data_IF_275613266457
#
_entry.id   IF_275613266457
#
_cell.length_a   1.000
_cell.length_b   1.000
_cell.length_c   1.000
_cell.angle_alpha   90.00
_cell.angle_beta   90.00
_cell.angle_gamma   90.00
#
_symmetry.space_group_name_H-M   'P 1'
#
loop_
_entity.id
_entity.type
_entity.pdbx_description
1 polymer ?
#
# COMPACT_ATOMS: atom_id res chain seq x y z
N UNK A 1 47.45 -10.67 51.36
CA UNK A 1 46.61 -12.12 51.54
C UNK A 1 45.47 -12.19 51.34
N UNK A 2 44.90 -11.90 49.67
CA UNK A 2 43.75 -12.77 49.73
C UNK A 2 43.50 -11.82 48.18
N UNK A 3 43.25 -12.74 47.07
CA UNK A 3 43.39 -11.95 45.70
C UNK A 3 41.81 -12.87 45.27
N UNK A 4 41.04 -11.84 44.76
CA UNK A 4 39.66 -12.51 44.63
C UNK A 4 39.65 -12.13 43.20
N UNK A 5 39.26 -13.37 41.81
CA UNK A 5 39.49 -13.05 40.97
C UNK A 5 37.59 -12.62 40.44
N UNK A 6 37.35 -11.65 39.45
CA UNK A 6 35.96 -11.60 39.24
C UNK A 6 36.11 -12.22 37.46
N UNK A 7 35.29 -12.75 37.29
CA UNK A 7 35.41 -13.66 35.89
C UNK A 7 34.23 -12.68 35.48
N UNK A 8 34.41 -11.94 34.47
CA UNK A 8 33.95 -11.30 33.37
C UNK A 8 33.01 -12.13 32.56
N UNK A 9 31.74 -12.07 32.61
CA UNK A 9 30.94 -12.51 31.43
C UNK A 9 30.68 -11.79 30.67
N UNK A 10 31.60 -11.53 29.32
CA UNK A 10 30.63 -11.06 28.39
C UNK A 10 29.20 -11.91 27.67
N UNK A 11 27.80 -10.94 27.88
CA UNK A 11 26.82 -11.93 27.47
C UNK A 11 26.56 -11.63 25.46
N UNK A 12 27.06 -12.17 24.85
CA UNK A 12 26.98 -12.07 23.22
C UNK A 12 24.93 -11.70 23.32
N UNK A 13 24.54 -10.81 22.99
CA UNK A 13 23.86 -10.07 22.22
C UNK A 13 23.50 -10.99 21.07
N UNK A 14 22.90 -11.86 21.06
CA UNK A 14 22.55 -11.92 19.52
C UNK A 14 20.83 -11.94 19.27
N UNK A 15 21.33 -10.70 18.27
CA UNK A 15 20.16 -10.12 17.37
C UNK A 15 19.67 -10.44 17.05
N UNK A 16 18.11 -11.53 16.96
CA UNK A 16 17.13 -11.84 15.90
C UNK A 16 16.27 -11.22 15.36
N UNK A 17 17.20 -11.15 14.03
CA UNK A 17 15.94 -10.49 12.90
C UNK A 17 14.78 -11.36 12.84
N UNK A 18 13.51 -11.49 13.17
CA UNK A 18 12.45 -11.90 13.05
C UNK A 18 11.73 -11.35 12.08
N UNK A 19 12.11 -11.62 10.93
CA UNK A 19 10.93 -11.84 9.40
C UNK A 19 9.25 -12.07 10.33
N UNK A 20 8.53 -10.75 9.64
CA UNK A 20 7.13 -11.10 10.32
C UNK A 20 6.87 -11.60 8.50
N UNK A 21 6.27 -12.66 8.59
CA UNK A 21 5.73 -13.42 7.05
C UNK A 21 4.11 -13.41 7.78
N UNK A 22 4.03 -12.45 7.63
CA UNK A 22 2.34 -12.24 7.70
C UNK A 22 1.27 -13.62 6.14
N UNK A 23 1.09 -14.65 6.81
CA UNK A 23 0.49 -15.49 6.00
C UNK A 23 -0.77 -15.44 6.09
N UNK A 24 -1.79 -14.64 5.24
CA UNK A 24 -2.56 -14.67 4.82
C UNK A 24 -3.41 -15.67 4.56
N UNK A 25 -4.13 -16.52 5.20
CA UNK A 25 -5.15 -17.79 5.59
C UNK A 25 -6.07 -17.45 3.93
N UNK A 26 -5.49 -17.86 2.43
CA UNK A 26 -6.11 -18.06 1.80
C UNK A 26 -7.19 -19.38 1.76
N UNK A 27 -8.19 -19.56 2.36
CA UNK A 27 -8.96 -20.78 2.22
C UNK A 27 -9.31 -21.44 0.57
N UNK A 28 -8.19 -22.19 0.29
CA UNK A 28 -8.29 -22.62 -1.34
C UNK A 28 -9.49 -23.72 -1.37
N UNK A 29 -10.53 -23.17 -2.08
CA UNK A 29 -11.64 -23.72 -2.70
C UNK A 29 -11.16 -24.32 -4.02
N UNK A 30 -10.17 -25.37 -4.26
CA UNK A 30 -9.67 -25.80 -5.39
C UNK A 30 -11.27 -26.83 -6.15
N UNK A 31 -11.59 -25.70 -7.22
CA UNK A 31 -12.37 -26.66 -7.71
C UNK A 31 -11.39 -26.96 -9.36
N UNK A 32 -10.60 -27.84 -9.73
CA UNK A 32 -10.38 -28.49 -10.69
C UNK A 32 -11.20 -28.27 -11.99
N UNK A 33 -11.16 -27.50 -12.44
CA UNK A 33 -11.99 -28.21 -14.12
C UNK A 33 -10.94 -27.90 -15.12
N UNK A 34 -11.04 -29.48 -15.31
CA UNK A 34 -10.08 -29.84 -16.55
C UNK A 34 -10.41 -28.51 -18.01
N UNK A 35 -9.41 -27.85 -18.57
CA UNK A 35 -9.82 -26.91 -19.75
C UNK A 35 -8.63 -26.01 -20.28
N UNK A 36 -8.35 -26.83 -21.46
CA UNK A 36 -7.43 -26.61 -22.62
C UNK A 36 -6.31 -25.08 -22.20
N UNK A 37 -4.59 -25.74 -21.82
CA UNK A 37 -3.79 -25.35 -21.85
C UNK A 37 -3.91 -24.29 -23.28
N UNK A 38 -4.00 -23.22 -23.19
CA UNK A 38 -3.48 -22.64 -24.19
C UNK A 38 -1.71 -22.12 -23.96
N UNK A 39 -1.23 -21.97 -25.49
CA UNK A 39 0.22 -22.21 -25.18
C UNK A 39 0.87 -20.73 -24.85
N UNK A 40 1.66 -20.94 -23.67
CA UNK A 40 2.13 -19.42 -23.25
C UNK A 40 2.36 -18.93 -22.07
N UNK A 41 1.63 -19.98 -21.64
CA UNK A 41 2.03 -19.27 -19.57
C UNK A 41 2.30 -20.79 -19.02
N UNK A 42 3.44 -20.69 -18.29
CA UNK A 42 3.88 -21.83 -17.58
C UNK A 42 3.50 -21.32 -15.92
N UNK A 43 3.69 -21.72 -15.31
CA UNK A 43 2.86 -22.30 -13.98
C UNK A 43 3.47 -20.88 -13.33
N UNK A 44 4.56 -20.38 -13.35
CA UNK A 44 4.81 -19.06 -12.55
C UNK A 44 4.34 -18.21 -13.29
N UNK A 45 3.79 -17.76 -14.79
CA UNK A 45 3.02 -16.77 -15.21
C UNK A 45 1.23 -16.64 -14.33
N UNK A 46 0.76 -17.77 -14.33
CA UNK A 46 -0.29 -17.68 -13.61
C UNK A 46 -0.50 -17.15 -12.30
N UNK A 47 0.63 -17.60 -11.42
CA UNK A 47 1.02 -17.76 -9.74
C UNK A 47 0.95 -16.30 -10.06
N UNK A 48 1.60 -15.01 -10.74
CA UNK A 48 2.02 -14.09 -11.00
C UNK A 48 0.68 -13.26 -10.98
N UNK A 49 -0.03 -13.77 -11.84
CA UNK A 49 -1.13 -12.95 -12.61
C UNK A 49 -2.16 -13.04 -11.49
N UNK A 50 -2.14 -14.56 -10.62
CA UNK A 50 -3.13 -14.31 -9.21
C UNK A 50 -2.90 -13.70 -8.34
N UNK A 51 -1.34 -13.41 -7.83
CA UNK A 51 -1.18 -12.69 -6.99
C UNK A 51 -1.38 -11.28 -7.33
N UNK A 52 -1.03 -10.46 -8.23
CA UNK A 52 -1.29 -9.58 -9.01
C UNK A 52 -2.78 -8.88 -8.72
N UNK A 53 -3.77 -10.17 -9.53
CA UNK A 53 -4.98 -9.75 -9.31
C UNK A 53 -5.44 -10.09 -7.85
N UNK A 54 -5.36 -10.40 -6.52
CA UNK A 54 -5.30 -10.74 -5.29
C UNK A 54 -5.01 -9.46 -4.74
N UNK A 55 -4.13 -8.66 -5.18
CA UNK A 55 -4.18 -7.30 -4.51
C UNK A 55 -4.61 -6.22 -5.15
N UNK A 56 -4.99 -6.64 -6.23
CA UNK A 56 -5.63 -5.19 -6.78
C UNK A 56 -7.18 -5.51 -6.34
N UNK A 57 -7.37 -6.23 -5.96
CA UNK A 57 -9.04 -6.92 -5.02
C UNK A 57 -9.06 -6.25 -4.21
N UNK A 58 -7.87 -6.39 -3.27
CA UNK A 58 -7.96 -5.97 -1.98
C UNK A 58 -7.44 -4.65 -1.80
N UNK A 59 -6.25 -3.93 -2.53
CA UNK A 59 -5.67 -2.72 -1.99
C UNK A 59 -6.43 -1.79 -2.95
N UNK A 60 -6.45 -2.24 -4.48
CA UNK A 60 -7.57 -0.99 -4.86
C UNK A 60 -8.74 -0.39 -4.77
N UNK A 61 -8.51 0.90 -4.88
CA UNK A 61 -10.52 1.19 -4.00
C UNK A 61 -11.17 1.02 -5.41
N UNK A 62 -12.38 0.07 -4.79
CA UNK A 62 -13.81 0.09 -5.13
C UNK A 62 -14.13 0.91 -6.04
N UNK A 63 -14.08 2.13 -6.05
CA UNK A 63 -14.70 3.04 -7.45
C UNK A 63 -13.18 3.51 -8.32
N UNK A 64 -12.18 2.70 -8.33
CA UNK A 64 -11.11 2.94 -9.31
C UNK A 64 -11.91 2.32 -10.44
N UNK A 65 -11.06 2.45 -11.42
CA UNK A 65 -11.59 1.46 -12.92
C UNK A 65 -10.21 1.50 -12.89
N UNK A 66 -10.05 -0.12 -13.55
CA UNK A 66 -9.12 -0.47 -13.72
C UNK A 66 -8.70 -1.05 -15.29
N UNK A 67 -7.56 -0.58 -15.88
CA UNK A 67 -7.26 -1.25 -16.97
C UNK A 67 -6.38 -2.65 -17.04
N UNK A 68 -6.90 -3.20 -18.27
CA UNK A 68 -6.13 -4.12 -18.40
C UNK A 68 -6.28 -4.89 -19.82
N UNK A 69 -5.44 -5.80 -20.04
CA UNK A 69 -5.61 -6.78 -21.21
C UNK A 69 -6.30 -8.01 -20.96
N UNK A 70 -7.25 -8.54 -21.97
CA UNK A 70 -8.48 -9.27 -21.59
C UNK A 70 -8.02 -10.34 -20.70
N UNK A 71 -7.28 -11.11 -20.94
CA UNK A 71 -6.70 -12.34 -20.29
C UNK A 71 -6.95 -11.59 -18.32
N UNK A 72 -6.25 -10.40 -18.35
CA UNK A 72 -5.93 -10.22 -17.16
C UNK A 72 -7.33 -9.39 -16.42
N UNK A 73 -8.12 -9.11 -17.47
CA UNK A 73 -9.41 -8.32 -17.27
C UNK A 73 -10.21 -9.87 -16.45
N UNK A 74 -10.15 -10.63 -17.21
CA UNK A 74 -11.01 -11.89 -16.60
C UNK A 74 -10.79 -12.56 -15.55
N UNK A 75 -8.99 -12.67 -15.09
CA UNK A 75 -8.52 -12.86 -14.32
C UNK A 75 -8.85 -11.81 -12.59
N UNK A 76 -8.99 -10.56 -12.84
CA UNK A 76 -9.59 -9.70 -11.81
C UNK A 76 -10.94 -9.60 -11.50
N UNK A 77 -11.86 -10.43 -12.67
CA UNK A 77 -13.14 -10.52 -12.69
C UNK A 77 -14.13 -12.00 -11.49
N UNK A 78 -12.29 -12.96 -12.03
CA UNK A 78 -12.41 -14.23 -11.22
C UNK A 78 -11.90 -13.48 -9.16
N UNK A 79 -11.48 -12.65 -9.41
CA UNK A 79 -11.22 -11.83 -7.74
C UNK A 79 -11.88 -10.66 -7.44
N UNK A 80 -13.52 -10.64 -8.35
CA UNK A 80 -14.06 -10.06 -7.71
C UNK A 80 -14.59 -8.76 -7.98
N UNK A 81 -13.66 -8.29 -8.82
CA UNK A 81 -14.15 -6.93 -9.69
C UNK A 81 -14.97 -7.10 -10.66
N UNK A 82 -15.65 -6.25 -10.67
CA UNK A 82 -17.22 -5.98 -11.45
C UNK A 82 -16.50 -5.44 -12.78
N UNK A 83 -17.40 -6.17 -13.95
CA UNK A 83 -16.74 -5.53 -15.14
C UNK A 83 -17.33 -4.14 -15.16
N UNK A 84 -17.95 -3.65 -14.69
CA UNK A 84 -18.60 -2.38 -15.21
C UNK A 84 -17.02 -1.24 -14.99
N UNK A 85 -16.38 -2.08 -13.96
CA UNK A 85 -15.01 -1.15 -13.22
C UNK A 85 -13.61 -1.37 -13.98
N UNK A 86 -13.81 -2.66 -14.94
CA UNK A 86 -12.56 -2.98 -16.29
C UNK A 86 -12.54 -2.20 -17.30
N UNK A 87 -11.45 -1.33 -17.67
CA UNK A 87 -11.13 -0.95 -18.77
C UNK A 87 -10.24 -2.22 -19.86
N UNK A 88 -10.94 -2.35 -20.38
CA UNK A 88 -10.52 -3.70 -21.56
C UNK A 88 -9.26 -2.91 -22.75
N UNK A 89 -8.12 -3.37 -22.48
CA UNK A 89 -7.15 -2.39 -23.51
C UNK A 89 -6.46 -3.40 -24.53
N UNK A 90 -7.20 -3.04 -25.82
CA UNK A 90 -6.97 -3.79 -26.93
C UNK A 90 -5.63 -3.10 -27.83
N UNK A 91 -5.11 -3.73 -28.39
CA UNK A 91 -4.37 -3.39 -30.01
C UNK A 91 -4.94 -2.36 -30.93
N UNK A 92 -4.60 -1.07 -30.85
CA UNK A 92 -5.25 0.00 -31.44
C UNK A 92 -6.10 0.82 -31.17
N UNK A 93 -6.39 0.31 -29.47
CA UNK A 93 -7.56 0.81 -29.36
C UNK A 93 -7.74 2.08 -28.45
N UNK A 94 -8.47 2.53 -27.84
CA UNK A 94 -8.71 3.62 -26.61
C UNK A 94 -6.99 3.28 -25.53
N UNK A 95 -6.38 4.46 -25.27
CA UNK A 95 -5.37 4.67 -24.15
C UNK A 95 -6.08 4.16 -22.85
N UNK A 96 -4.89 3.78 -22.13
CA UNK A 96 -5.75 3.76 -20.50
C UNK A 96 -6.16 5.35 -19.61
N UNK A 97 -6.19 6.16 -20.28
CA UNK A 97 -6.55 7.37 -19.88
C UNK A 97 -7.87 7.66 -18.54
N UNK A 98 -8.85 6.68 -19.19
CA UNK A 98 -10.25 7.12 -19.09
C UNK A 98 -10.02 5.52 -17.45
N UNK A 99 -8.84 5.28 -16.79
CA UNK A 99 -8.96 4.54 -16.20
C UNK A 99 -8.16 5.61 -14.73
N UNK A 100 -8.25 5.05 -13.40
CA UNK A 100 -7.60 5.63 -12.22
C UNK A 100 -5.93 4.15 -12.24
N UNK A 101 -6.32 3.19 -12.66
CA UNK A 101 -5.04 2.20 -12.19
C UNK A 101 -5.20 1.38 -13.69
N UNK A 102 -3.58 0.91 -14.10
CA UNK A 102 -2.97 0.38 -14.86
C UNK A 102 -2.59 -1.14 -14.36
N UNK A 103 -3.32 -2.22 -14.88
CA UNK A 103 -2.27 -4.08 -14.51
C UNK A 103 -1.26 -3.81 -16.10
N UNK A 104 0.03 -3.32 -15.83
CA UNK A 104 0.99 -3.39 -16.76
C UNK A 104 1.60 -4.80 -17.13
N UNK A 105 0.99 -5.91 -17.32
CA UNK A 105 0.98 -7.23 -18.07
C UNK A 105 2.64 -6.72 -19.37
N UNK A 106 2.93 -7.95 -19.58
CA UNK A 106 4.05 -8.40 -20.15
C UNK A 106 3.37 -7.83 -22.18
N UNK A 107 2.20 -8.16 -22.28
CA UNK A 107 1.51 -7.82 -23.18
C UNK A 107 1.52 -6.38 -23.27
N UNK A 108 0.56 -5.57 -22.49
CA UNK A 108 0.66 -4.23 -22.16
C UNK A 108 1.74 -3.40 -21.73
N UNK A 109 2.84 -4.20 -21.52
CA UNK A 109 4.26 -3.20 -21.83
C UNK A 109 4.94 -3.57 -23.19
N UNK A 110 4.86 -4.78 -24.11
CA UNK A 110 4.87 -4.52 -25.10
C UNK A 110 4.38 -3.61 -26.22
N UNK A 111 2.82 -3.51 -26.00
CA UNK A 111 1.97 -2.86 -26.92
C UNK A 111 2.55 -1.28 -26.48
N UNK A 112 2.47 -0.80 -25.69
CA UNK A 112 2.48 0.57 -25.27
C UNK A 112 4.03 1.10 -24.90
N UNK A 113 5.02 -0.01 -24.60
CA UNK A 113 6.53 0.40 -24.47
C UNK A 113 6.76 1.21 -23.37
N UNK A 114 7.62 2.21 -24.13
CA UNK A 114 8.07 3.36 -23.21
C UNK A 114 7.44 4.34 -22.78
N UNK A 115 5.82 4.51 -23.69
CA UNK A 115 4.95 5.62 -23.34
C UNK A 115 4.59 5.18 -22.22
N UNK A 116 4.48 4.08 -21.65
CA UNK A 116 3.37 3.92 -20.31
C UNK A 116 4.09 4.98 -19.42
N UNK A 117 5.40 5.01 -18.99
CA UNK A 117 6.15 5.80 -18.05
C UNK A 117 5.95 7.27 -18.62
N UNK A 118 6.29 7.30 -19.46
CA UNK A 118 6.24 8.91 -20.33
C UNK A 118 4.99 9.32 -20.85
N UNK A 119 3.69 8.54 -20.71
CA UNK A 119 2.30 9.43 -21.07
C UNK A 119 1.56 8.84 -20.58
N UNK A 120 1.36 7.94 -19.67
CA UNK A 120 0.00 7.10 -18.79
C UNK A 120 0.43 7.15 -17.55
N UNK A 121 1.25 6.20 -17.05
CA UNK A 121 1.12 5.99 -15.79
C UNK A 121 2.42 5.99 -15.31
N UNK A 122 2.87 7.07 -14.51
CA UNK A 122 4.65 7.07 -14.27
C UNK A 122 4.88 6.11 -12.96
N UNK A 123 4.05 6.24 -12.26
CA UNK A 123 4.07 5.45 -10.54
C UNK A 123 3.88 4.22 -10.59
N UNK A 124 4.56 3.37 -9.88
CA UNK A 124 4.37 1.77 -9.78
C UNK A 124 4.00 2.15 -8.56
N UNK A 125 2.75 1.13 -7.87
CA UNK A 125 2.07 1.25 -6.89
C UNK A 125 2.39 -0.06 -6.47
N UNK A 126 2.88 -1.13 -7.16
CA UNK A 126 3.17 -2.57 -7.01
C UNK A 126 3.52 -3.53 -8.28
N UNK A 127 4.10 -4.51 -7.81
CA UNK A 127 5.31 -5.00 -8.71
C UNK A 127 5.17 -6.54 -8.55
N UNK A 128 4.78 -7.55 -9.58
CA UNK A 128 5.20 -8.94 -9.12
C UNK A 128 5.39 -9.17 -10.04
N UNK A 129 6.40 -10.92 -9.65
CA UNK A 129 6.99 -11.76 -10.30
C UNK A 129 8.52 -10.85 -11.12
N UNK A 130 9.05 -11.39 -11.90
CA UNK A 130 10.36 -10.67 -13.05
C UNK A 130 10.27 -10.74 -14.16
N UNK A 131 11.38 -9.93 -15.16
CA UNK A 131 11.81 -10.51 -16.40
C UNK A 131 10.09 -10.34 -17.44
N UNK A 132 9.86 -11.79 -18.06
CA UNK A 132 8.90 -11.61 -18.69
C UNK A 132 7.50 -11.59 -18.11
N UNK A 133 7.71 -12.22 -16.98
CA UNK A 133 6.30 -12.25 -15.96
C UNK A 133 5.83 -11.72 -15.56
N UNK A 134 7.12 -10.51 -14.80
CA UNK A 134 6.52 -9.19 -14.37
C UNK A 134 5.54 -8.40 -14.46
N UNK A 135 4.28 -8.32 -13.52
CA UNK A 135 2.96 -7.58 -13.96
C UNK A 135 3.38 -6.12 -12.97
N UNK A 136 3.22 -5.01 -13.34
CA UNK A 136 3.36 -3.75 -12.80
C UNK A 136 1.84 -2.88 -12.33
N UNK A 137 1.30 -2.85 -11.10
CA UNK A 137 0.44 -2.14 -11.17
C UNK A 137 0.65 -0.27 -11.01
N UNK A 138 0.40 0.26 -11.94
CA UNK A 138 0.50 1.66 -12.03
C UNK A 138 -0.70 2.79 -12.05
N UNK A 139 -0.18 3.70 -11.37
CA UNK A 139 -1.21 4.87 -11.71
C UNK A 139 -1.44 5.60 -12.54
N UNK A 140 -2.42 5.95 -12.74
CA UNK A 140 -2.63 6.76 -14.48
C UNK A 140 -2.94 8.37 -13.56
N UNK A 141 -2.05 9.12 -14.65
CA UNK A 141 -1.74 10.36 -15.02
C UNK A 141 -2.46 11.03 -16.01
N UNK A 142 -4.07 11.49 -15.37
CA UNK A 142 -4.93 11.63 -16.77
C UNK A 142 -4.59 13.54 -17.27
N UNK A 143 -3.60 14.36 -16.36
CA UNK A 143 -3.10 15.27 -16.83
C UNK A 143 -1.67 15.13 -17.43
N UNK A 144 -1.14 13.61 -17.70
CA UNK A 144 0.07 13.52 -17.92
C UNK A 144 1.10 13.52 -17.02
N UNK A 145 2.40 12.85 -17.73
CA UNK A 145 3.18 12.84 -16.53
C UNK A 145 3.76 14.07 -15.73
N UNK A 146 3.99 14.84 -16.49
CA UNK A 146 4.68 15.85 -16.13
C UNK A 146 3.90 16.84 -14.90
N UNK A 147 2.76 16.73 -15.26
CA UNK A 147 1.65 17.36 -14.21
C UNK A 147 1.61 16.19 -12.79
N UNK A 148 1.46 15.53 -13.04
CA UNK A 148 1.26 14.18 -12.25
C UNK A 148 2.77 14.24 -11.35
N UNK A 149 3.72 14.47 -11.78
CA UNK A 149 5.76 14.69 -11.08
C UNK A 149 5.66 16.07 -10.05
N UNK A 150 4.91 17.05 -11.16
CA UNK A 150 5.16 18.13 -10.19
C UNK A 150 3.88 18.27 -9.34
N UNK A 151 2.83 17.55 -9.40
CA UNK A 151 1.91 17.54 -8.07
C UNK A 151 2.46 16.95 -6.64
N UNK A 152 3.01 15.45 -7.31
CA UNK A 152 3.75 14.74 -6.77
C UNK A 152 4.53 15.31 -5.40
N UNK A 153 5.38 16.60 -6.28
CA UNK A 153 6.39 17.45 -5.92
C UNK A 153 6.04 18.06 -4.61
N UNK A 154 5.25 18.72 -5.08
CA UNK A 154 4.21 19.68 -3.73
C UNK A 154 3.63 19.00 -2.98
N UNK A 155 3.28 17.71 -3.37
CA UNK A 155 2.32 16.67 -2.40
C UNK A 155 3.09 16.17 -0.78
N UNK A 156 4.18 15.88 -1.21
CA UNK A 156 5.71 15.49 -0.62
C UNK A 156 6.11 17.07 0.24
N UNK A 157 5.92 17.76 -0.44
CA UNK A 157 6.92 19.41 0.85
C UNK A 157 5.55 19.31 1.58
N UNK A 158 4.28 18.93 1.41
CA UNK A 158 3.01 19.89 2.10
C UNK A 158 3.11 18.33 2.96
N UNK A 159 3.31 17.34 2.90
CA UNK A 159 3.32 16.14 3.77
C UNK A 159 4.44 16.01 4.81
N UNK A 160 5.24 16.50 4.65
CA UNK A 160 6.86 16.82 5.32
C UNK A 160 6.54 18.26 6.46
N UNK A 161 5.97 18.86 6.20
CA UNK A 161 5.65 20.07 6.79
C UNK A 161 4.67 19.49 8.11
N UNK A 162 2.94 18.79 7.59
CA UNK A 162 2.33 18.30 8.11
C UNK A 162 2.82 17.24 9.09
N UNK A 163 3.80 16.11 8.38
CA UNK A 163 3.94 14.91 9.44
C UNK A 163 5.14 15.22 10.21
N UNK A 164 6.03 16.01 9.96
CA UNK A 164 7.04 16.67 10.65
C UNK A 164 6.50 17.21 12.81
N UNK A 165 5.29 17.92 11.95
CA UNK A 165 4.74 18.36 13.29
C UNK A 165 4.07 17.30 13.94
N UNK A 166 3.45 16.07 13.67
CA UNK A 166 3.42 14.83 14.12
C UNK A 166 4.64 13.85 14.52
N UNK A 167 5.49 14.15 13.89
CA UNK A 167 6.43 13.44 15.11
C UNK A 167 7.00 13.91 15.65
N UNK A 168 6.82 15.59 16.44
CA UNK A 168 7.55 15.93 17.16
C UNK A 168 6.49 16.08 18.09
N UNK A 169 5.12 15.57 17.98
CA UNK A 169 3.92 15.57 18.94
C UNK A 169 4.34 14.59 20.13
N UNK A 170 3.66 15.07 21.67
CA UNK A 170 4.09 14.57 22.62
C UNK A 170 3.25 13.04 22.99
N UNK A 171 2.02 13.31 21.83
CA UNK A 171 1.33 12.28 22.14
C UNK A 171 1.03 10.83 20.92
N UNK A 172 2.44 11.35 20.25
CA UNK A 172 2.68 10.29 19.12
C UNK A 172 4.03 9.28 20.20
N UNK A 173 3.91 7.76 20.56
CA UNK A 173 4.91 7.07 20.66
C UNK A 173 5.44 6.63 19.29
N UNK A 174 7.03 6.60 18.78
CA UNK A 174 6.69 5.76 17.11
C UNK A 174 8.58 5.69 17.37
N UNK A 175 9.04 4.10 16.83
CA UNK A 175 10.38 4.27 17.06
C UNK A 175 10.73 4.93 16.13
N UNK A 176 12.25 5.25 16.16
CA UNK A 176 13.05 5.63 14.90
C UNK A 176 12.86 5.65 13.52
N UNK A 177 12.70 4.35 13.18
CA UNK A 177 12.07 4.21 11.59
C UNK A 177 10.63 4.99 11.39
N UNK A 178 9.70 4.87 12.23
CA UNK A 178 8.67 5.58 11.93
C UNK A 178 8.55 7.09 12.23
N UNK A 179 9.15 7.49 12.40
CA UNK A 179 9.16 9.08 13.04
C UNK A 179 9.98 9.45 11.80
N UNK A 180 11.65 8.93 11.59
CA UNK A 180 12.08 9.21 9.68
C UNK A 180 11.01 9.08 8.95
N UNK A 181 10.77 8.54 8.81
CA UNK A 181 9.15 8.29 7.85
C UNK A 181 8.06 9.22 7.86
N UNK A 182 7.62 9.69 9.03
CA UNK A 182 7.21 11.00 8.82
C UNK A 182 8.03 12.26 8.67
N UNK A 183 8.72 12.41 8.76
CA UNK A 183 9.31 13.63 9.08
C UNK A 183 10.07 13.56 7.58
N UNK A 184 10.03 12.61 6.69
CA UNK A 184 10.56 12.76 5.06
C UNK A 184 9.04 12.64 4.21
N UNK A 185 8.16 12.78 5.13
CA UNK A 185 7.34 13.00 4.45
C UNK A 185 6.53 12.02 3.29
N UNK A 186 6.77 10.69 3.79
CA UNK A 186 6.35 9.33 3.18
C UNK A 186 5.36 8.39 3.87
N UNK A 187 4.73 8.93 4.13
CA UNK A 187 3.00 8.91 4.86
C UNK A 187 1.97 9.53 4.03
N UNK A 188 0.84 8.82 3.58
CA UNK A 188 -0.42 8.83 3.04
C UNK A 188 -0.72 10.12 4.14
N UNK A 189 -1.47 10.84 2.78
CA UNK A 189 -2.28 12.37 3.96
C UNK A 189 -3.31 12.12 4.68
N UNK A 190 -4.09 11.23 3.90
CA UNK A 190 -5.36 10.70 4.88
C UNK A 190 -4.83 9.91 6.23
N UNK A 191 -3.48 9.02 6.07
CA UNK A 191 -2.93 8.19 7.37
C UNK A 191 -2.44 9.01 7.84
N UNK A 192 -1.83 10.34 7.78
CA UNK A 192 -1.55 11.54 8.87
C UNK A 192 -2.30 12.20 9.49
N UNK A 193 -3.94 12.71 8.64
CA UNK A 193 -4.49 12.94 8.94
C UNK A 193 -5.55 12.35 9.69
N UNK A 194 -5.56 11.42 9.93
CA UNK A 194 -6.26 10.68 10.43
C UNK A 194 -5.66 10.12 11.78
N UNK A 195 -4.27 10.10 12.13
CA UNK A 195 -3.61 9.69 13.35
C UNK A 195 -3.13 11.13 14.14
N UNK A 196 -3.28 12.51 13.33
CA UNK A 196 -3.45 13.85 13.87
C UNK A 196 -4.91 13.99 14.89
N UNK A 197 -6.03 13.33 13.89
CA UNK A 197 -7.30 13.53 14.68
C UNK A 197 -7.44 12.65 16.12
N UNK A 198 -6.77 11.42 15.71
CA UNK A 198 -6.51 10.76 16.93
C UNK A 198 -5.38 11.26 17.84
N UNK A 199 -4.47 12.07 17.59
CA UNK A 199 -4.15 12.93 18.95
C UNK A 199 -4.97 13.71 19.13
N UNK A 200 -5.67 14.55 18.94
CA UNK A 200 -6.75 15.52 18.78
C UNK A 200 -7.29 15.46 19.33
N UNK A 201 -8.31 14.25 19.48
CA UNK A 201 -9.89 14.10 20.03
C UNK A 201 -9.69 12.67 20.89
N UNK A 202 -8.40 12.34 21.05
CA UNK A 202 -8.20 10.87 22.43
C UNK A 202 -7.46 11.27 23.41
N UNK A 203 -7.97 11.08 24.18
CA UNK A 203 -7.14 11.50 25.93
C UNK A 203 -5.84 10.60 25.55
N UNK A 204 -5.42 9.98 24.60
CA UNK A 204 -4.32 8.85 25.50
C UNK A 204 -3.20 9.01 24.06
N UNK A 205 -2.44 8.84 24.52
CA UNK A 205 -1.05 8.47 23.24
C UNK A 205 -1.34 7.09 22.28
N UNK A 206 -0.92 8.08 21.25
CA UNK A 206 -0.83 6.93 20.09
C UNK A 206 0.51 6.48 19.73
N UNK A 207 0.43 4.88 19.83
CA UNK A 207 1.96 4.40 19.95
C UNK A 207 1.68 3.83 18.72
N UNK A 208 2.79 4.27 17.58
CA UNK A 208 2.69 3.74 16.40
C UNK A 208 3.97 2.55 16.55
N UNK A 209 4.07 1.34 16.16
CA UNK A 209 4.65 0.19 15.21
C UNK A 209 5.46 0.39 14.34
N UNK A 210 4.49 0.88 13.37
CA UNK A 210 5.25 1.03 11.92
C UNK A 210 4.27 1.51 10.43
N UNK A 211 4.75 2.05 9.72
CA UNK A 211 3.71 2.58 8.58
C UNK A 211 4.47 1.72 8.01
N UNK A 212 3.54 1.33 6.80
CA UNK A 212 4.08 -0.12 5.74
C UNK A 212 3.29 0.54 4.64
N UNK A 213 3.85 -0.41 3.76
CA UNK A 213 2.98 -0.34 2.21
C UNK A 213 2.65 -2.07 2.26
N UNK A 214 1.60 -2.40 1.21
CA UNK A 214 1.19 -3.97 0.93
C UNK A 214 1.97 -4.57 -0.55
N UNK A 215 2.22 -3.53 -1.30
CA UNK A 215 2.79 -3.82 -2.22
C UNK A 215 3.99 -3.90 -2.10
N UNK A 216 4.71 -4.79 -3.24
CA UNK A 216 5.69 -5.51 -3.24
C UNK A 216 6.37 -3.91 -4.55
N UNK A 217 8.28 -3.61 -4.46
CA UNK A 217 8.29 -2.97 -5.68
C UNK A 217 7.89 -1.38 -6.02
N UNK A 218 7.56 -0.80 -5.03
CA UNK A 218 6.92 0.73 -4.71
C UNK A 218 7.67 1.25 -5.59
N UNK A 219 7.32 2.44 -6.71
CA UNK A 219 8.42 3.72 -6.94
C UNK A 219 8.39 4.97 -5.98
N UNK A 220 9.54 5.55 -6.15
CA UNK A 220 10.14 6.50 -4.93
C UNK A 220 8.67 7.44 -5.04
N UNK A 221 8.43 7.90 -3.74
CA UNK A 221 7.71 8.93 -3.58
C UNK A 221 6.34 9.03 -2.97
N UNK A 222 5.98 7.34 -3.71
CA UNK A 222 4.44 6.73 -3.45
C UNK A 222 4.32 6.73 -1.93
N UNK A 223 3.44 6.93 -1.28
CA UNK A 223 3.34 7.22 0.53
C UNK A 223 2.82 5.84 0.48
N UNK A 224 2.98 5.52 2.42
CA UNK A 224 2.80 4.70 3.05
C UNK A 224 1.52 4.82 3.11
N UNK A 225 0.49 3.82 3.13
CA UNK A 225 -0.89 3.88 3.09
C UNK A 225 -1.18 3.43 4.54
N UNK A 226 -0.15 1.75 5.22
CA UNK A 226 -0.72 1.42 6.47
C UNK A 226 -0.17 2.20 7.72
N UNK A 227 -0.73 1.82 8.58
CA UNK A 227 -0.37 2.46 10.02
C UNK A 227 -0.64 0.90 10.81
N UNK A 228 0.22 0.24 11.65
CA UNK A 228 -0.02 -0.50 13.19
C UNK A 228 0.19 0.38 14.03
N UNK A 229 -0.69 0.17 15.09
CA UNK A 229 -0.92 0.42 16.28
C UNK A 229 -1.05 -0.14 17.35
N UNK A 230 -0.07 0.58 18.21
CA UNK A 230 -0.12 -0.64 19.75
C UNK A 230 -1.11 -0.03 21.09
N UNK A 231 -1.45 -0.70 21.68
CA UNK A 231 -1.86 -0.36 22.90
C UNK A 231 -2.43 -1.47 23.76
N UNK A 232 -3.27 -0.90 24.94
CA UNK A 232 -4.25 -2.19 25.16
C UNK A 232 -5.55 -2.42 24.64
N UNK A 233 -6.37 -3.50 25.42
CA UNK A 233 -7.70 -3.77 24.30
C UNK A 233 -8.54 -2.55 24.38
N UNK A 234 -9.04 -1.64 25.35
CA UNK A 234 -10.19 -0.61 25.29
C UNK A 234 -8.76 0.56 24.79
N UNK A 235 -8.17 0.99 24.67
CA UNK A 235 -7.09 1.94 23.54
C UNK A 235 -7.29 1.17 22.43
N UNK A 236 -7.47 0.34 21.93
CA UNK A 236 -7.46 0.04 20.34
C UNK A 236 -8.75 -0.08 19.79
N UNK A 237 -9.31 -0.17 20.77
CA UNK A 237 -10.89 -0.10 20.80
C UNK A 237 -11.48 1.24 20.32
N UNK A 238 -10.65 2.14 21.13
CA UNK A 238 -11.15 3.41 20.60
C UNK A 238 -10.29 4.42 19.59
N UNK A 239 -9.56 3.97 19.50
CA UNK A 239 -9.12 4.33 17.87
C UNK A 239 -9.72 3.54 16.56
N UNK A 240 -10.02 1.94 16.84
CA UNK A 240 -10.76 1.57 16.04
C UNK A 240 -12.29 2.30 15.80
N UNK A 241 -13.06 2.65 16.49
CA UNK A 241 -14.43 3.27 16.80
C UNK A 241 -13.67 4.79 16.14
N UNK A 242 -13.09 5.56 16.81
CA UNK A 242 -12.43 6.63 15.53
C UNK A 242 -12.00 6.51 14.10
N UNK A 243 -11.43 5.63 13.98
CA UNK A 243 -11.15 5.16 12.58
C UNK A 243 -12.14 5.20 11.72
N UNK A 244 -13.25 4.00 12.12
CA UNK A 244 -14.38 3.38 11.34
C UNK A 244 -15.40 4.93 11.23
N UNK A 245 -15.56 5.70 12.40
CA UNK A 245 -16.38 6.94 12.16
C UNK A 245 -16.02 7.43 11.43
N UNK A 246 -14.58 7.97 10.45
CA UNK A 246 -14.26 8.68 9.16
C UNK A 246 -15.19 8.70 7.90
N UNK A 247 -15.26 9.50 7.17
CA UNK A 247 -15.87 9.40 6.09
C UNK A 247 -15.19 9.80 4.60
N UNK A 248 -15.89 9.19 3.43
CA UNK A 248 -15.24 9.89 2.35
C UNK A 248 -13.96 9.37 2.12
N UNK A 249 -13.06 9.99 1.42
CA UNK A 249 -11.74 9.89 0.92
C UNK A 249 -11.02 9.48 2.71
N UNK A 250 -11.26 9.62 3.91
CA UNK A 250 -10.43 9.63 5.13
C UNK A 250 -11.17 7.86 5.59
N UNK A 251 -12.07 7.87 5.56
CA UNK A 251 -12.51 6.46 5.82
C UNK A 251 -11.39 5.07 5.45
N UNK A 252 -10.94 4.60 5.80
CA UNK A 252 -9.84 3.19 5.58
C UNK A 252 -10.32 2.01 5.31
N UNK A 253 -9.90 1.79 4.44
CA UNK A 253 -10.17 0.81 3.31
C UNK A 253 -10.02 -1.02 4.04
N UNK A 254 -9.42 -1.13 5.59
CA UNK A 254 -9.19 -1.96 6.03
C UNK A 254 -8.88 -1.38 7.44
N UNK A 255 -9.57 -2.30 8.18
CA UNK A 255 -9.47 -1.49 9.99
C UNK A 255 -9.19 -3.04 10.84
N UNK A 256 -8.47 -3.57 11.10
CA UNK A 256 -8.14 -4.80 12.20
C UNK A 256 -7.52 -4.68 13.22
N UNK A 257 -7.92 -5.11 14.28
CA UNK A 257 -7.19 -5.90 15.68
C UNK A 257 -6.34 -7.02 15.73
N UNK A 258 -5.67 -7.67 15.28
CA UNK A 258 -5.05 -8.45 15.52
C UNK A 258 -3.90 -9.01 16.64
N UNK A 259 -3.35 -9.99 16.38
CA UNK A 259 -2.15 -10.21 17.22
C UNK A 259 -0.45 -9.86 16.46
N UNK A 260 0.73 -9.44 16.98
CA UNK A 260 1.46 -9.35 16.39
C UNK A 260 2.85 -9.20 17.81
N UNK A 261 3.94 -10.27 17.30
CA UNK A 261 4.44 -10.47 18.62
C UNK A 261 4.34 -10.63 19.84
N UNK A 262 2.89 -11.43 20.09
CA UNK A 262 2.06 -11.67 21.41
C UNK A 262 1.61 -10.35 22.01
N UNK A 263 1.41 -9.17 20.94
CA UNK A 263 0.72 -8.17 21.92
C UNK A 263 -0.23 -7.76 20.66
N UNK A 264 -1.51 -7.41 21.15
CA UNK A 264 -2.50 -6.87 20.65
C UNK A 264 -2.07 -5.43 19.79
N UNK A 265 -2.95 -5.45 18.58
CA UNK A 265 -2.21 -4.53 17.75
C UNK A 265 -3.68 -4.00 16.59
N UNK A 266 -3.84 -3.00 16.57
CA UNK A 266 -4.62 -2.12 14.99
C UNK A 266 -3.91 -1.84 14.14
N UNK A 267 -4.19 -2.42 13.03
CA UNK A 267 -3.74 -2.34 11.51
C UNK A 267 -5.05 -1.47 11.19
N UNK A 268 -4.49 -0.32 10.17
CA UNK A 268 -5.43 0.36 9.71
C UNK A 268 -4.76 1.12 8.44
N UNK A 269 -5.40 0.47 7.15
CA UNK A 269 -5.13 0.64 5.85
C UNK A 269 -5.66 1.65 5.18
N UNK A 270 -5.35 2.65 4.19
CA UNK A 270 -6.08 3.25 2.71
C UNK A 270 -5.68 2.48 1.96
N UNK A 271 -6.97 2.33 0.58
CA UNK A 271 -6.90 1.88 -0.69
C UNK A 271 -5.82 2.57 -1.99
N UNK A 272 -5.53 2.18 -2.78
CA UNK A 272 -4.51 2.80 -3.59
C UNK A 272 -5.77 3.23 -4.97
N UNK A 273 -5.34 4.08 -5.66
CA UNK A 273 -3.92 5.35 -5.21
C UNK A 273 -4.52 5.90 -4.09
N UNK A 274 -2.87 6.32 -3.98
CA UNK A 274 -3.38 7.84 -2.84
C UNK A 274 -3.28 9.01 -3.42
N UNK A 275 -4.24 9.60 -3.05
CA UNK A 275 -4.62 11.07 -4.09
C UNK A 275 -3.49 11.84 -3.48
N UNK A 276 -3.71 13.07 -4.43
CA UNK A 276 -2.31 14.00 -4.72
C UNK A 276 -2.98 15.32 -3.61
N UNK A 277 -2.43 16.04 -2.84
CA UNK A 277 -2.92 17.74 -2.57
C UNK A 277 -4.06 17.41 -1.79
N UNK A 278 -4.18 16.36 -0.79
CA UNK A 278 -5.44 16.65 0.21
C UNK A 278 -4.73 17.78 1.35
N UNK A 279 -3.83 18.11 1.24
CA UNK A 279 -3.35 19.74 2.12
C UNK A 279 -3.56 20.87 1.38
N UNK A 280 -3.55 20.55 0.09
CA UNK A 280 -3.96 22.19 -0.96
C UNK A 280 -4.98 23.02 0.16
N UNK A 281 -4.90 24.53 0.12
CA UNK A 281 -6.19 24.80 0.79
C UNK A 281 -7.30 24.89 -0.66
N UNK A 282 -8.24 24.80 -0.19
CA UNK A 282 -9.38 24.95 -1.38
C UNK A 282 -8.95 26.05 -2.08
N UNK A 283 -9.24 25.58 -3.66
CA UNK A 283 -8.75 26.70 -4.50
C UNK A 283 -10.38 27.78 -4.40
N UNK A 284 -9.65 29.10 -4.55
CA UNK A 284 -10.76 30.06 -4.56
C UNK A 284 -11.60 30.18 -5.14
#
# INVERSE_FOLDING_TARGET
MGASARRGWLAAAASAVLVVTVIAGAVAVSRVMPGSQRPGHGPGAVATSNQAAAWVAAQVSRSAVVSCNPVMCQTLQAYGLPASDLLVLRPGGTGPQKSQVLVATATVRREFGGRLAAFYAPAVIASFGSGSTRIDIRQIAPAGPAAYRSALGVDVEQRKTVESTLANSLQIVAPPRARRQLIAGQVDSRLATLVEGMVTELPMPVDIVAFGDMGPGVSPGVPLRSVTLAGDTADLRSLLTFARSQKGSYLPAHTEITRSGGRSVLVIQFDAPSPLGLFDPPSP
#
